data_IF_441805091032
#
_entry.id   IF_441805091032
#
_cell.length_a   1.000
_cell.length_b   1.000
_cell.length_c   1.000
_cell.angle_alpha   90.00
_cell.angle_beta   90.00
_cell.angle_gamma   90.00
#
_symmetry.space_group_name_H-M   'P 1'
#
loop_
_entity.id
_entity.type
_entity.pdbx_description
1 polymer ?
#
# COMPACT_ATOMS: atom_id res chain seq x y z
N UNK A 1 -19.54 -7.91 -62.66
CA UNK A 1 -20.33 -6.70 -62.26
C UNK A 1 -20.17 -6.11 -61.09
N UNK A 2 -19.10 -4.76 -60.42
CA UNK A 2 -19.04 -4.31 -59.40
C UNK A 2 -20.32 -3.62 -58.49
N UNK A 3 -21.04 -3.47 -57.55
CA UNK A 3 -21.88 -3.11 -56.57
C UNK A 3 -21.15 -2.88 -55.34
N UNK A 4 -20.59 -1.71 -55.41
CA UNK A 4 -20.20 -0.29 -54.86
C UNK A 4 -19.99 -0.82 -52.99
N UNK A 5 -18.97 -1.08 -52.54
CA UNK A 5 -19.21 -0.18 -51.13
C UNK A 5 -19.97 0.86 -50.46
N UNK A 6 -20.92 0.80 -49.74
CA UNK A 6 -21.70 2.14 -49.08
C UNK A 6 -20.77 2.35 -47.77
N UNK A 7 -19.69 2.87 -47.90
CA UNK A 7 -19.02 3.41 -46.87
C UNK A 7 -20.10 4.49 -46.08
N UNK A 8 -20.76 4.30 -45.45
CA UNK A 8 -22.17 5.16 -44.35
C UNK A 8 -20.88 5.66 -43.53
N UNK A 9 -20.14 6.87 -43.84
CA UNK A 9 -19.29 8.19 -42.52
C UNK A 9 -20.55 8.27 -41.64
N UNK A 10 -20.35 7.70 -40.26
CA UNK A 10 -21.11 8.63 -39.37
C UNK A 10 -19.76 8.36 -38.52
N UNK A 11 -19.50 9.59 -37.43
CA UNK A 11 -18.71 9.71 -36.57
C UNK A 11 -19.44 8.52 -35.01
N UNK A 12 -18.81 7.36 -35.49
CA UNK A 12 -19.38 6.47 -34.45
C UNK A 12 -18.95 6.97 -32.69
N UNK A 13 -19.52 6.97 -32.12
CA UNK A 13 -19.30 7.38 -31.04
C UNK A 13 -19.03 6.21 -30.10
N UNK A 14 -17.72 5.84 -30.13
CA UNK A 14 -17.00 4.98 -29.32
C UNK A 14 -17.79 4.27 -28.39
N UNK A 15 -18.62 3.07 -27.75
CA UNK A 15 -18.93 2.57 -26.95
C UNK A 15 -18.09 2.53 -25.64
N UNK A 16 -18.65 2.99 -24.45
CA UNK A 16 -17.85 3.27 -23.18
C UNK A 16 -16.98 2.28 -22.99
N UNK A 17 -17.33 1.18 -23.01
CA UNK A 17 -16.33 -0.23 -23.39
C UNK A 17 -15.07 -0.60 -23.90
N UNK A 18 -15.11 0.53 -25.22
CA UNK A 18 -14.08 0.63 -26.15
C UNK A 18 -13.26 1.70 -25.81
N UNK A 19 -13.42 2.60 -25.42
CA UNK A 19 -12.72 3.81 -24.50
C UNK A 19 -12.27 3.58 -23.40
N UNK A 20 -12.70 2.75 -22.53
CA UNK A 20 -12.21 2.26 -21.41
C UNK A 20 -11.09 1.59 -21.76
N UNK A 21 -11.07 0.38 -22.62
CA UNK A 21 -9.69 0.16 -23.41
C UNK A 21 -8.92 0.80 -24.22
N UNK A 22 -9.12 1.79 -24.68
CA UNK A 22 -8.51 2.94 -25.76
C UNK A 22 -7.48 3.50 -24.92
N UNK A 23 -8.33 4.55 -24.03
CA UNK A 23 -8.19 5.85 -23.71
C UNK A 23 -7.93 5.56 -22.15
N UNK A 24 -8.19 4.81 -21.49
CA UNK A 24 -8.30 4.44 -19.99
C UNK A 24 -9.33 4.67 -19.70
N UNK A 25 -9.55 4.45 -17.92
CA UNK A 25 -10.56 4.99 -17.28
C UNK A 25 -10.84 6.59 -16.91
N UNK A 26 -9.69 7.47 -17.15
CA UNK A 26 -9.58 8.65 -16.20
C UNK A 26 -10.23 9.41 -17.92
N UNK A 27 -10.34 8.87 -19.14
CA UNK A 27 -10.98 9.75 -19.76
C UNK A 27 -12.23 9.20 -19.71
N UNK A 28 -13.04 8.93 -19.06
CA UNK A 28 -14.34 8.73 -19.14
C UNK A 28 -14.82 9.04 -18.37
N UNK A 29 -16.22 10.05 -18.90
CA UNK A 29 -17.23 10.71 -18.62
C UNK A 29 -17.98 10.17 -17.04
N UNK A 30 -19.20 10.26 -16.26
CA UNK A 30 -20.02 9.83 -14.95
C UNK A 30 -20.57 9.09 -15.74
N UNK A 31 -21.36 9.56 -16.69
CA UNK A 31 -22.38 8.74 -17.68
C UNK A 31 -21.96 7.47 -18.24
N UNK A 32 -20.89 7.65 -18.84
CA UNK A 32 -19.94 6.64 -19.59
C UNK A 32 -19.58 5.08 -18.56
N UNK A 33 -19.10 5.68 -17.24
CA UNK A 33 -18.77 4.69 -15.86
C UNK A 33 -20.28 4.24 -15.54
N UNK A 34 -21.08 4.92 -15.81
CA UNK A 34 -22.41 4.41 -15.19
C UNK A 34 -23.07 3.50 -16.10
N UNK A 35 -22.63 3.79 -17.31
CA UNK A 35 -23.11 2.76 -18.67
C UNK A 35 -22.22 1.46 -19.40
N UNK A 36 -21.32 1.66 -18.36
CA UNK A 36 -20.31 0.16 -18.08
C UNK A 36 -20.99 -0.51 -17.02
N UNK A 37 -21.18 -0.23 -15.57
CA UNK A 37 -21.94 -0.66 -14.96
C UNK A 37 -22.81 -1.38 -14.92
N UNK A 38 -24.18 -0.30 -15.71
CA UNK A 38 -25.79 -0.76 -15.90
C UNK A 38 -25.58 -1.56 -17.66
N UNK A 39 -24.65 -1.65 -17.78
CA UNK A 39 -24.62 -2.55 -18.93
C UNK A 39 -24.97 -2.47 -20.62
N UNK A 40 -26.94 -2.32 -19.95
CA UNK A 40 -27.52 -2.80 -21.58
C UNK A 40 -28.66 -1.58 -20.85
N UNK A 41 -29.66 -0.91 -22.40
CA UNK A 41 -30.26 0.11 -21.93
C UNK A 41 -32.02 -0.93 -21.88
N UNK A 42 -33.16 0.02 -21.79
CA UNK A 42 -34.60 -1.10 -22.08
C UNK A 42 -34.48 -0.52 -23.53
N UNK A 43 -36.40 -0.58 -24.03
CA UNK A 43 -36.28 -0.94 -25.45
C UNK A 43 -36.73 0.65 -25.55
N UNK A 44 -36.10 0.96 -26.80
CA UNK A 44 -36.13 3.21 -26.84
C UNK A 44 -35.44 3.55 -25.72
N UNK A 45 -34.71 2.75 -25.11
CA UNK A 45 -33.97 3.96 -23.60
C UNK A 45 -32.52 3.34 -23.60
N UNK A 46 -31.24 4.01 -24.27
CA UNK A 46 -30.37 3.32 -24.73
C UNK A 46 -29.84 3.66 -23.10
N UNK A 47 -28.47 2.44 -22.30
CA UNK A 47 -27.83 2.55 -21.42
C UNK A 47 -27.16 4.26 -21.26
N UNK A 48 -26.84 4.94 -22.09
CA UNK A 48 -26.00 6.06 -22.17
C UNK A 48 -27.08 7.02 -21.62
N UNK A 49 -28.29 7.21 -22.55
CA UNK A 49 -29.43 8.28 -21.93
C UNK A 49 -29.60 7.85 -20.31
N UNK A 50 -30.11 6.68 -20.35
CA UNK A 50 -30.15 6.15 -18.89
C UNK A 50 -29.36 6.59 -17.79
N UNK A 51 -27.79 7.04 -18.23
CA UNK A 51 -26.99 7.21 -17.28
C UNK A 51 -26.99 9.03 -17.05
N UNK A 52 -27.18 9.26 -18.22
CA UNK A 52 -26.87 10.85 -18.48
C UNK A 52 -28.66 11.16 -17.83
N UNK A 53 -29.44 10.33 -17.89
CA UNK A 53 -30.27 10.97 -17.03
C UNK A 53 -30.45 10.59 -15.71
N UNK A 54 -30.19 9.85 -15.05
CA UNK A 54 -29.71 9.29 -13.65
C UNK A 54 -28.60 10.56 -12.91
N UNK A 55 -27.25 11.14 -14.01
CA UNK A 55 -26.67 11.80 -13.61
C UNK A 55 -27.70 13.75 -13.35
N UNK A 56 -28.64 13.81 -14.44
CA UNK A 56 -29.36 15.15 -13.79
C UNK A 56 -30.18 14.61 -12.62
N UNK A 57 -31.10 13.95 -13.39
CA UNK A 57 -32.28 13.37 -11.93
C UNK A 57 -31.40 13.79 -10.75
N UNK A 58 -30.69 13.36 -10.15
CA UNK A 58 -29.60 13.33 -8.89
C UNK A 58 -28.63 14.48 -8.52
N UNK A 59 -28.46 15.40 -9.48
CA UNK A 59 -27.47 16.58 -9.73
C UNK A 59 -26.05 16.41 -9.58
N UNK A 60 -25.59 14.80 -8.79
CA UNK A 60 -24.55 14.99 -8.62
C UNK A 60 -24.06 13.44 -7.66
N UNK A 61 -23.31 12.73 -7.66
CA UNK A 61 -23.00 11.29 -7.65
C UNK A 61 -22.67 11.28 -6.03
N UNK A 62 -22.45 12.04 -5.20
CA UNK A 62 -23.10 12.41 -3.95
C UNK A 62 -24.72 12.11 -2.90
N UNK A 63 -25.38 13.04 -4.11
CA UNK A 63 -26.40 12.91 -3.83
C UNK A 63 -27.05 11.60 -4.47
N UNK A 64 -26.91 10.95 -5.44
CA UNK A 64 -27.17 9.48 -5.88
C UNK A 64 -27.00 8.11 -5.45
N UNK A 65 -25.51 8.58 -4.36
CA UNK A 65 -25.00 7.91 -4.11
C UNK A 65 -25.91 7.70 -2.28
N UNK A 66 -26.55 8.78 -1.75
CA UNK A 66 -27.64 9.07 -0.62
C UNK A 66 -28.98 8.49 -0.84
N UNK A 67 -29.62 8.37 -2.18
CA UNK A 67 -30.51 7.87 -2.56
C UNK A 67 -31.14 6.46 -1.91
N UNK A 68 -31.91 6.15 -1.62
CA UNK A 68 -32.70 4.79 -1.62
C UNK A 68 -33.12 3.97 -3.38
N UNK A 69 -33.12 2.51 -2.78
CA UNK A 69 -33.69 2.01 -4.21
C UNK A 69 -34.72 2.54 -4.89
N UNK A 70 -35.90 2.77 -3.99
CA UNK A 70 -37.40 3.52 -4.79
C UNK A 70 -37.07 4.97 -5.29
N UNK A 71 -35.93 5.34 -5.01
CA UNK A 71 -35.71 6.75 -5.69
C UNK A 71 -34.96 6.45 -6.82
N UNK A 72 -33.90 5.80 -7.01
CA UNK A 72 -32.95 5.49 -8.12
C UNK A 72 -33.79 4.80 -9.14
N UNK A 73 -35.05 4.17 -8.72
CA UNK A 73 -36.20 3.26 -9.85
C UNK A 73 -37.07 4.15 -10.54
N UNK A 74 -36.88 5.55 -10.15
CA UNK A 74 -37.41 7.03 -10.70
C UNK A 74 -37.18 7.05 -12.01
N UNK A 75 -35.95 6.62 -12.05
CA UNK A 75 -35.27 7.04 -13.51
C UNK A 75 -35.53 5.48 -14.73
N UNK A 76 -36.06 6.28 -15.46
CA UNK A 76 -36.80 5.08 -16.90
C UNK A 76 -35.25 4.33 -17.02
N UNK A 77 -35.86 2.59 -16.86
CA UNK A 77 -34.69 2.23 -17.47
C UNK A 77 -34.16 1.64 -15.96
N UNK A 78 -33.70 2.06 -14.71
CA UNK A 78 -33.71 1.48 -13.61
C UNK A 78 -34.62 0.40 -13.01
N UNK A 79 -34.57 -0.82 -12.94
CA UNK A 79 -34.79 -1.28 -12.14
C UNK A 79 -34.13 -1.92 -11.26
N UNK A 80 -34.83 -2.28 -10.02
CA UNK A 80 -34.58 -2.96 -8.56
C UNK A 80 -33.08 -3.68 -8.66
N UNK A 81 -32.40 -4.15 -9.95
CA UNK A 81 -31.15 -4.93 -9.81
C UNK A 81 -30.32 -3.99 -10.58
N UNK A 82 -30.70 -2.62 -11.43
CA UNK A 82 -29.60 -1.76 -11.58
C UNK A 82 -29.68 -0.77 -10.53
N UNK A 83 -30.55 -0.84 -9.81
CA UNK A 83 -30.40 0.02 -8.39
C UNK A 83 -29.58 -0.64 -7.21
N UNK A 84 -29.71 -1.45 -7.23
CA UNK A 84 -28.79 -2.30 -6.17
C UNK A 84 -27.18 -2.61 -7.24
N UNK A 85 -27.13 -2.49 -8.36
CA UNK A 85 -25.80 -2.40 -8.59
C UNK A 85 -24.72 -0.99 -8.35
N UNK A 86 -25.94 0.29 -8.50
CA UNK A 86 -25.34 1.23 -8.02
C UNK A 86 -24.97 1.37 -6.38
N UNK A 87 -25.88 1.08 -5.34
CA UNK A 87 -25.62 1.22 -4.53
C UNK A 87 -24.49 -0.43 -3.75
N UNK A 88 -24.13 -0.90 -4.81
CA UNK A 88 -23.17 -1.63 -4.53
C UNK A 88 -22.02 -0.78 -4.62
N UNK A 89 -21.65 -0.26 -5.79
CA UNK A 89 -20.62 0.39 -6.38
C UNK A 89 -20.30 1.61 -5.87
N UNK A 90 -21.52 2.39 -5.03
CA UNK A 90 -21.19 3.13 -3.82
C UNK A 90 -20.78 2.50 -2.36
N UNK A 91 -21.30 1.64 -2.33
CA UNK A 91 -20.86 0.70 -0.42
C UNK A 91 -19.23 0.44 -0.76
N UNK A 92 -18.96 -0.09 -1.87
CA UNK A 92 -17.75 -0.75 -2.02
C UNK A 92 -16.66 0.76 -2.03
N UNK A 93 -16.68 2.07 -3.18
CA UNK A 93 -16.20 2.76 -2.93
C UNK A 93 -16.27 3.47 -1.58
N UNK A 94 -17.10 3.58 -0.87
CA UNK A 94 -16.74 4.06 0.75
C UNK A 94 -16.20 3.37 1.67
N UNK A 95 -16.56 1.47 1.37
CA UNK A 95 -15.40 0.42 2.37
C UNK A 95 -14.24 1.10 1.75
N UNK A 96 -13.80 1.10 0.41
CA UNK A 96 -12.40 1.51 0.19
C UNK A 96 -11.53 2.80 0.60
N UNK A 97 -12.57 3.37 0.91
CA UNK A 97 -12.19 5.29 1.97
C UNK A 97 -12.01 4.97 2.90
N UNK A 98 -12.97 4.00 3.71
CA UNK A 98 -12.93 3.57 4.95
C UNK A 98 -12.03 2.79 5.75
N UNK A 99 -11.36 1.81 4.56
CA UNK A 99 -10.00 1.01 4.34
C UNK A 99 -8.85 1.71 4.83
N UNK A 100 -8.84 2.15 5.57
CA UNK A 100 -7.25 3.20 6.31
C UNK A 100 -6.59 2.09 6.77
N UNK A 101 -5.35 2.20 5.80
CA UNK A 101 -4.38 1.14 5.78
C UNK A 101 -4.54 1.04 7.67
N UNK A 102 -3.77 0.04 7.94
CA UNK A 102 -3.71 0.13 9.47
C UNK A 102 -2.82 1.27 9.99
N UNK A 103 -3.43 1.97 10.96
CA UNK A 103 -2.54 3.07 11.73
C UNK A 103 -0.78 3.04 11.88
N UNK A 104 -0.40 3.33 10.97
CA UNK A 104 1.31 3.17 10.82
C UNK A 104 1.87 3.21 11.64
N UNK A 105 2.43 1.83 12.30
CA UNK A 105 2.74 2.24 13.70
C UNK A 105 3.89 3.22 13.57
N UNK A 106 4.12 4.62 14.65
CA UNK A 106 4.85 5.38 14.68
C UNK A 106 6.04 4.82 15.67
N UNK A 107 7.44 4.66 14.96
CA UNK A 107 8.61 3.85 15.26
C UNK A 107 9.41 4.92 15.50
N UNK A 108 9.66 5.48 16.84
CA UNK A 108 10.58 7.11 16.91
C UNK A 108 11.53 6.40 17.62
N UNK A 109 10.51 5.38 18.78
CA UNK A 109 11.93 4.98 19.86
C UNK A 109 12.93 3.35 19.96
N UNK A 110 13.31 3.62 20.14
CA UNK A 110 13.89 1.92 20.11
C UNK A 110 13.29 0.65 21.31
N UNK A 111 12.60 1.06 22.11
CA UNK A 111 11.39 -0.07 22.52
C UNK A 111 10.37 -0.19 21.88
N UNK A 112 10.11 0.93 20.71
CA UNK A 112 9.00 0.50 19.74
C UNK A 112 9.17 -0.43 18.52
N UNK A 113 10.49 -0.41 18.45
CA UNK A 113 10.99 -1.11 16.98
C UNK A 113 10.96 -2.68 17.99
N UNK A 114 11.67 -2.37 18.80
CA UNK A 114 12.43 -3.82 20.37
C UNK A 114 10.69 -4.40 20.22
N UNK A 115 9.79 -3.99 20.53
CA UNK A 115 8.19 -3.87 20.76
C UNK A 115 7.70 -4.84 19.65
N UNK A 116 7.85 -3.99 18.48
CA UNK A 116 7.15 -4.62 16.92
C UNK A 116 8.22 -5.97 16.56
N UNK A 117 9.40 -6.38 16.63
CA UNK A 117 9.83 -6.96 16.03
C UNK A 117 9.65 -8.48 17.72
N UNK A 118 9.47 -8.41 18.66
CA UNK A 118 9.78 -9.46 19.92
C UNK A 118 8.77 -10.64 19.46
N UNK A 119 7.49 -10.63 19.17
CA UNK A 119 6.92 -11.50 18.90
C UNK A 119 7.37 -12.36 17.39
N UNK A 120 7.87 -12.08 16.66
CA UNK A 120 8.84 -12.20 15.86
C UNK A 120 10.06 -12.92 15.91
N UNK A 121 10.74 -12.64 16.48
CA UNK A 121 12.18 -13.26 16.92
C UNK A 121 12.21 -13.81 18.42
N UNK A 122 10.94 -13.93 18.88
CA UNK A 122 11.07 -14.99 20.24
C UNK A 122 11.34 -16.33 20.62
N UNK A 123 11.22 -16.98 19.29
CA UNK A 123 11.46 -18.21 19.12
C UNK A 123 12.81 -18.42 18.25
N UNK A 124 13.24 -17.43 17.57
CA UNK A 124 14.40 -17.19 17.07
C UNK A 124 15.87 -18.27 17.60
N UNK A 125 16.12 -19.50 17.00
CA UNK A 125 17.62 -20.11 17.00
C UNK A 125 18.32 -19.60 16.65
N UNK A 126 18.43 -18.95 15.29
CA UNK A 126 19.30 -18.29 14.77
C UNK A 126 19.42 -16.94 14.99
N UNK A 127 20.61 -16.01 14.43
CA UNK A 127 20.24 -14.93 14.49
C UNK A 127 19.57 -14.34 13.19
N UNK A 128 18.98 -13.55 12.82
CA UNK A 128 18.22 -12.59 11.73
C UNK A 128 18.24 -11.48 11.92
N UNK A 129 18.81 -10.67 10.80
CA UNK A 129 19.18 -9.23 10.47
C UNK A 129 17.05 -8.92 9.86
N UNK A 130 16.98 -7.98 10.38
CA UNK A 130 15.53 -7.22 9.99
C UNK A 130 15.73 -5.56 9.19
N UNK A 131 15.06 -5.41 8.03
CA UNK A 131 15.11 -3.97 7.95
C UNK A 131 13.95 -4.00 8.24
N UNK A 132 12.96 -2.74 8.80
CA UNK A 132 12.43 -1.50 9.30
C UNK A 132 11.99 -0.25 8.41
N UNK A 133 11.33 -0.53 7.11
CA UNK A 133 10.98 0.55 6.25
C UNK A 133 10.02 1.64 6.98
N UNK A 134 10.45 2.62 7.05
CA UNK A 134 9.53 3.93 7.74
C UNK A 134 9.45 4.97 6.47
N UNK A 135 8.21 5.43 6.32
CA UNK A 135 8.06 6.86 5.48
C UNK A 135 8.52 8.21 6.00
N UNK A 136 8.65 9.51 5.45
CA UNK A 136 8.80 10.36 6.04
C UNK A 136 8.59 11.29 7.28
N UNK A 137 7.47 10.11 7.44
CA UNK A 137 6.74 10.52 8.94
C UNK A 137 7.05 9.46 9.93
N UNK A 138 7.91 8.56 9.90
CA UNK A 138 8.92 7.54 10.29
C UNK A 138 7.81 6.70 10.66
N UNK A 139 6.28 6.30 9.87
CA UNK A 139 5.36 5.98 9.84
C UNK A 139 6.08 4.06 9.20
N UNK A 140 5.78 3.21 9.77
CA UNK A 140 6.00 1.88 9.51
C UNK A 140 5.29 1.76 8.05
N UNK A 141 6.15 0.83 7.08
CA UNK A 141 5.68 0.79 5.74
C UNK A 141 5.75 -0.68 5.71
N UNK A 142 7.03 -1.45 5.96
CA UNK A 142 7.19 -2.91 5.79
C UNK A 142 8.09 -3.45 6.48
N UNK A 143 8.39 -4.34 7.21
CA UNK A 143 9.73 -5.27 8.11
C UNK A 143 10.23 -6.28 6.90
N UNK A 144 11.17 -6.49 6.83
CA UNK A 144 11.84 -7.55 5.91
C UNK A 144 12.96 -8.46 6.85
N UNK A 145 13.32 -9.11 6.55
CA UNK A 145 13.78 -10.01 6.64
C UNK A 145 15.09 -10.10 5.54
N UNK A 146 16.48 -9.97 6.31
CA UNK A 146 17.47 -9.74 4.94
C UNK A 146 18.45 -10.88 4.97
N UNK A 147 18.58 -11.39 5.98
CA UNK A 147 19.47 -12.39 6.29
C UNK A 147 19.03 -13.24 7.60
N UNK A 148 19.03 -14.86 7.85
CA UNK A 148 19.24 -15.25 8.90
C UNK A 148 20.34 -16.52 9.17
N UNK A 149 20.63 -16.72 10.26
CA UNK A 149 22.06 -17.74 10.50
C UNK A 149 23.24 -16.69 11.21
N UNK A 150 24.18 -17.20 10.77
CA UNK A 150 25.68 -16.18 11.01
C UNK A 150 25.49 -14.84 10.17
N UNK A 151 25.54 -13.75 10.92
CA UNK A 151 25.50 -12.46 9.77
C UNK A 151 26.28 -12.38 9.49
N UNK A 152 26.55 -12.95 8.25
CA UNK A 152 28.00 -13.49 7.20
C UNK A 152 28.00 -12.08 6.70
N UNK A 153 28.73 -11.36 5.55
CA UNK A 153 29.74 -10.03 5.44
C UNK A 153 29.02 -10.09 4.27
N UNK A 154 28.56 -10.72 3.44
CA UNK A 154 27.52 -11.08 2.85
C UNK A 154 26.47 -10.70 2.69
N UNK A 155 25.48 -11.12 3.37
CA UNK A 155 24.02 -10.93 3.83
C UNK A 155 23.65 -9.72 4.62
N UNK A 156 24.92 -9.01 5.15
CA UNK A 156 24.76 -7.62 5.67
C UNK A 156 24.72 -6.58 4.45
N UNK A 157 25.45 -6.78 3.14
CA UNK A 157 25.69 -5.67 2.50
C UNK A 157 24.62 -4.81 2.61
N UNK A 158 25.30 -3.44 2.34
CA UNK A 158 24.22 -2.39 1.84
C UNK A 158 23.35 -2.30 0.58
N UNK A 159 23.79 -3.20 -0.17
CA UNK A 159 23.02 -3.29 -1.62
C UNK A 159 21.51 -4.45 -1.01
N UNK A 160 21.89 -5.50 -0.49
CA UNK A 160 20.86 -6.02 0.14
C UNK A 160 20.03 -5.46 0.87
N UNK A 161 21.07 -4.90 1.73
CA UNK A 161 19.31 -3.71 3.10
C UNK A 161 18.43 -2.91 2.08
N UNK A 162 19.40 -2.07 1.51
CA UNK A 162 18.37 -0.95 0.60
C UNK A 162 17.88 -1.17 -1.15
N UNK A 163 17.85 -1.98 -1.23
CA UNK A 163 17.08 -2.61 -2.02
C UNK A 163 15.48 -2.80 -2.20
N UNK A 164 15.55 -3.04 -0.55
CA UNK A 164 14.00 -3.10 0.11
C UNK A 164 13.80 -1.92 0.30
N UNK A 165 14.22 -0.54 0.72
CA UNK A 165 14.26 0.95 1.06
C UNK A 165 13.60 1.05 -0.10
N UNK A 166 14.46 1.08 -1.52
CA UNK A 166 14.22 1.70 -3.01
C UNK A 166 13.32 1.14 -3.22
N UNK A 167 12.65 -0.29 -3.79
CA UNK A 167 11.50 -0.93 -4.26
C UNK A 167 10.34 -0.41 -3.23
N UNK A 168 10.32 -0.25 -1.94
CA UNK A 168 9.19 0.33 -1.14
C UNK A 168 8.90 1.72 -0.93
N UNK A 169 9.70 2.43 -1.42
CA UNK A 169 10.14 4.15 -1.51
C UNK A 169 9.83 4.68 0.00
N UNK A 170 10.45 3.85 0.68
CA UNK A 170 11.53 4.16 2.06
C UNK A 170 11.88 5.19 2.39
N UNK A 171 11.92 6.45 3.06
CA UNK A 171 12.25 7.51 3.54
C UNK A 171 13.82 7.20 4.52
N UNK A 172 13.15 5.98 5.12
CA UNK A 172 14.16 6.07 6.20
C UNK A 172 14.05 4.78 6.25
N UNK A 173 14.94 3.95 6.98
CA UNK A 173 14.80 2.61 7.82
C UNK A 173 15.63 2.61 9.24
N UNK A 174 15.19 1.55 9.77
CA UNK A 174 15.71 1.02 11.06
C UNK A 174 16.33 -0.42 11.09
N UNK A 175 17.50 -1.04 11.02
CA UNK A 175 18.42 -2.09 11.18
C UNK A 175 17.67 -2.79 12.61
N UNK A 176 17.18 -4.42 12.82
CA UNK A 176 17.79 -4.82 13.96
C UNK A 176 18.10 -6.40 13.64
N UNK A 177 18.14 -7.23 15.05
CA UNK A 177 18.58 -8.31 14.82
C UNK A 177 18.77 -9.00 15.85
N UNK A 178 18.35 -10.10 16.33
CA UNK A 178 18.48 -11.14 17.62
C UNK A 178 20.00 -11.74 17.57
N UNK A 179 19.95 -11.72 19.03
CA UNK A 179 21.32 -12.48 19.69
C UNK A 179 20.40 -14.15 20.21
N UNK A 180 20.37 -14.60 19.96
CA UNK A 180 20.38 -16.29 20.08
C UNK A 180 20.62 -16.90 21.78
N UNK A 181 22.22 -16.14 21.81
CA UNK A 181 22.93 -15.90 23.37
C UNK A 181 21.77 -15.42 24.49
N UNK A 182 21.02 -14.39 23.80
CA UNK A 182 20.01 -13.81 24.35
C UNK A 182 20.77 -12.17 25.35
N UNK A 183 22.07 -12.09 25.04
CA UNK A 183 22.43 -10.82 24.97
C UNK A 183 23.03 -10.16 24.23
N UNK A 184 22.42 -8.69 24.35
CA UNK A 184 21.99 -7.68 23.23
C UNK A 184 23.42 -6.69 23.09
N UNK A 185 24.55 -7.18 23.84
CA UNK A 185 25.82 -6.24 23.53
C UNK A 185 26.24 -6.36 21.98
N UNK A 186 26.31 -5.37 21.36
CA UNK A 186 26.94 -5.07 20.21
C UNK A 186 28.64 -6.17 20.32
N UNK A 187 28.62 -6.90 18.78
CA UNK A 187 30.20 -7.09 18.31
C UNK A 187 30.46 -5.60 17.39
N UNK A 188 32.31 -6.29 17.35
CA UNK A 188 32.95 -5.66 16.25
C UNK A 188 32.41 -5.82 14.41
N UNK A 189 31.39 -6.86 14.36
CA UNK A 189 30.64 -7.08 13.26
C UNK A 189 29.41 -6.14 13.21
N UNK A 190 28.56 -6.29 14.28
CA UNK A 190 27.47 -5.12 14.21
C UNK A 190 27.89 -4.08 14.04
N UNK A 191 28.70 -3.17 14.58
CA UNK A 191 29.52 -1.88 14.68
C UNK A 191 29.98 -1.54 13.74
N UNK A 192 30.68 -2.37 12.84
CA UNK A 192 31.11 -2.12 11.16
C UNK A 192 30.15 -2.02 10.23
N UNK A 193 29.00 -3.07 10.66
CA UNK A 193 27.80 -3.55 9.83
C UNK A 193 26.65 -1.57 9.71
N UNK A 194 26.64 -1.41 11.29
CA UNK A 194 26.07 -0.54 11.23
C UNK A 194 26.61 1.09 10.71
N UNK A 195 27.92 1.59 10.92
CA UNK A 195 28.89 2.28 10.19
C UNK A 195 28.80 2.31 8.69
N UNK A 196 28.82 0.89 8.15
CA UNK A 196 28.87 0.75 6.47
C UNK A 196 26.91 0.63 6.00
N UNK A 197 25.99 1.01 6.52
CA UNK A 197 24.79 1.14 6.48
C UNK A 197 24.37 2.56 7.05
N UNK A 198 25.39 3.24 7.58
CA UNK A 198 24.96 4.52 8.05
C UNK A 198 25.61 5.11 6.51
N UNK A 199 26.59 4.91 6.01
CA UNK A 199 27.62 5.92 5.23
C UNK A 199 26.50 5.59 3.90
N UNK A 200 26.34 4.67 3.46
CA UNK A 200 25.35 4.15 2.48
C UNK A 200 24.26 4.64 2.35
N UNK A 201 23.20 4.79 3.57
CA UNK A 201 21.95 5.80 4.07
C UNK A 201 22.32 7.56 3.12
N UNK A 202 23.13 7.35 3.69
CA UNK A 202 23.91 9.38 3.48
C UNK A 202 23.85 9.33 2.12
N UNK A 203 24.75 8.46 0.91
CA UNK A 203 24.23 8.22 -0.19
C UNK A 203 23.66 8.24 -1.14
N UNK A 204 22.40 7.45 -0.49
CA UNK A 204 21.39 6.75 -0.82
C UNK A 204 19.89 7.72 -0.93
N UNK A 205 20.53 9.23 0.33
CA UNK A 205 19.34 9.92 0.87
C UNK A 205 18.40 9.36 1.72
N UNK A 206 18.33 8.04 2.35
CA UNK A 206 17.50 7.23 2.92
C UNK A 206 17.96 6.93 4.17
N UNK A 207 17.77 7.48 5.48
CA UNK A 207 18.34 7.70 6.51
C UNK A 207 18.23 6.50 7.56
N UNK A 208 19.06 5.65 7.81
CA UNK A 208 19.57 4.79 9.27
C UNK A 208 19.01 5.34 10.35
N UNK A 209 17.69 5.47 11.06
CA UNK A 209 17.39 5.73 12.25
C UNK A 209 18.10 4.99 13.46
N UNK A 210 18.26 3.96 13.43
CA UNK A 210 18.34 3.09 14.35
C UNK A 210 19.12 1.88 14.06
N UNK A 211 19.73 1.20 14.87
CA UNK A 211 20.38 -0.57 14.59
C UNK A 211 19.81 -0.96 16.40
N UNK A 212 18.70 -1.66 16.33
CA UNK A 212 18.22 -2.30 17.73
C UNK A 212 18.32 -3.99 17.47
N UNK A 213 19.77 -4.42 18.51
CA UNK A 213 19.90 -5.08 18.68
C UNK A 213 19.09 -6.06 20.16
N UNK A 214 18.51 -7.37 19.59
CA UNK A 214 17.60 -8.02 20.50
C UNK A 214 17.98 -9.07 21.26
N UNK A 215 17.79 -8.91 22.63
CA UNK A 215 18.40 -10.34 23.65
C UNK A 215 17.26 -11.18 23.60
N UNK A 216 17.49 -11.89 24.59
CA UNK A 216 16.13 -12.84 24.84
C UNK A 216 15.55 -11.99 26.52
N UNK A 217 14.54 -12.23 26.91
CA UNK A 217 13.95 -11.88 27.73
C UNK A 217 14.58 -13.26 29.27
N UNK A 218 15.26 -12.77 30.11
CA UNK A 218 15.96 -13.06 31.03
C UNK A 218 14.79 -13.67 32.06
N UNK A 219 14.75 -14.33 32.92
CA UNK A 219 14.07 -14.93 34.36
C UNK A 219 14.06 -13.78 35.21
N UNK A 220 12.79 -12.86 35.03
CA UNK A 220 12.04 -11.74 35.79
C UNK A 220 12.41 -10.68 34.95
N UNK A 221 13.50 -10.39 33.97
CA UNK A 221 13.66 -8.88 33.71
C UNK A 221 13.04 -8.74 32.22
N UNK A 222 12.67 -7.47 32.22
CA UNK A 222 11.88 -6.99 30.87
C UNK A 222 13.12 -7.65 29.49
N UNK A 223 12.64 -7.75 27.99
CA UNK A 223 13.18 -8.22 27.01
C UNK A 223 14.76 -6.82 27.01
N UNK A 224 15.95 -7.28 27.29
CA UNK A 224 16.97 -6.73 27.05
C UNK A 224 17.00 -6.19 25.52
N UNK A 225 17.11 -4.69 25.17
CA UNK A 225 17.64 -4.40 23.96
C UNK A 225 19.02 -3.65 24.18
N UNK A 226 19.55 -2.91 22.94
CA UNK A 226 20.52 -2.29 22.67
C UNK A 226 20.07 -1.21 21.87
N UNK A 227 19.80 -0.05 21.68
CA UNK A 227 19.81 1.02 20.34
C UNK A 227 21.72 1.45 20.39
N UNK A 228 22.20 0.94 19.31
CA UNK A 228 23.58 1.69 19.22
C UNK A 228 23.48 2.91 18.78
N UNK A 229 22.04 3.75 18.64
CA UNK A 229 22.20 5.11 17.86
C UNK A 229 22.46 5.98 19.73
N UNK A 230 21.46 5.25 20.72
CA UNK A 230 21.43 5.91 22.03
C UNK A 230 22.71 5.32 22.74
N UNK A 231 23.63 4.52 22.48
CA UNK A 231 24.88 4.43 22.63
C UNK A 231 26.19 4.95 21.93
N UNK A 232 25.86 5.53 21.00
CA UNK A 232 26.12 6.58 19.80
C UNK A 232 27.47 6.71 19.13
N UNK A 233 27.27 4.52 18.51
CA UNK A 233 27.89 4.59 17.65
C UNK A 233 27.37 5.07 16.32
N UNK A 234 26.47 6.28 16.11
CA UNK A 234 25.88 6.40 14.43
C UNK A 234 26.62 7.57 14.11
N UNK A 235 27.47 8.24 15.01
CA UNK A 235 27.55 9.91 14.63
C UNK A 235 29.45 10.23 14.34
N UNK A 236 29.79 9.12 14.24
CA UNK A 236 31.18 9.18 13.68
C UNK A 236 31.82 9.30 11.80
#
# INVERSE_FOLDING_TARGET
>A
MSCSQRRSSGAGMQQPRERLLMDGIDALSHAELLSILLGSGVKGHPVKAISEDLILHHGSLNQMACADIPQLCQTRGIGVDKAMIIKAAFALAKRLVEERPPKRRLLERPEQVAQHLRERVRFEEVECLYVILLNARHQHIKTEEVSRGILDAVMGHPREVFQHAIRHRAAALVLAHNHPSGDPMPSESDIRLTREMFRAGQILKIELLDHVILGRPGKGSPPHFVSLREQGYFYH
#
